data_IF_106365599772
#
_entry.id   IF_106365599772
#
_cell.length_a   1.000
_cell.length_b   1.000
_cell.length_c   1.000
_cell.angle_alpha   90.00
_cell.angle_beta   90.00
_cell.angle_gamma   90.00
#
_symmetry.space_group_name_H-M   'P 1'
#
loop_
_entity.id
_entity.type
_entity.pdbx_description
1 polymer ?
#
# COMPACT_ATOMS: atom_id res chain seq x y z
N UNK A 1 25.06 43.37 -20.36
CA UNK A 1 24.20 42.09 -20.80
C UNK A 1 24.83 40.92 -20.36
N UNK A 2 26.36 40.63 -20.15
CA UNK A 2 26.29 39.26 -19.53
C UNK A 2 25.59 38.87 -18.56
N UNK A 3 25.71 39.91 -17.13
CA UNK A 3 25.17 39.51 -15.95
C UNK A 3 23.19 39.30 -16.22
N UNK A 4 22.73 39.98 -16.99
CA UNK A 4 21.35 39.42 -17.27
C UNK A 4 21.17 38.36 -17.44
N UNK A 5 22.02 37.90 -18.26
CA UNK A 5 21.90 36.48 -19.45
C UNK A 5 22.67 35.33 -18.04
N UNK A 6 23.09 35.52 -17.01
CA UNK A 6 23.75 34.99 -16.36
C UNK A 6 22.75 34.78 -15.19
N UNK A 7 21.99 35.90 -14.68
CA UNK A 7 21.00 35.43 -13.91
C UNK A 7 19.63 34.65 -14.53
N UNK A 8 19.53 35.00 -15.80
CA UNK A 8 18.48 33.94 -16.46
C UNK A 8 18.63 32.60 -16.74
N UNK A 9 19.98 32.15 -16.39
CA UNK A 9 20.53 30.71 -16.21
C UNK A 9 20.53 30.39 -14.80
N UNK A 10 21.02 31.10 -14.13
CA UNK A 10 20.46 30.48 -12.85
C UNK A 10 19.42 30.33 -12.11
N UNK A 11 18.56 31.70 -13.26
CA UNK A 11 16.85 30.86 -12.66
C UNK A 11 15.89 29.97 -13.19
N UNK A 12 16.90 29.34 -14.13
CA UNK A 12 16.39 28.06 -15.36
C UNK A 12 16.76 27.16 -14.58
N UNK A 13 17.71 27.23 -14.02
CA UNK A 13 18.12 25.73 -13.29
C UNK A 13 17.75 25.17 -12.20
N UNK A 14 17.00 26.46 -11.15
CA UNK A 14 16.16 26.17 -9.82
C UNK A 14 15.09 25.95 -9.87
N UNK A 15 14.47 26.47 -11.55
CA UNK A 15 12.80 25.44 -11.61
C UNK A 15 13.10 24.49 -12.11
N UNK A 16 14.01 23.40 -12.33
CA UNK A 16 14.08 22.55 -12.96
C UNK A 16 14.86 21.26 -11.44
N UNK A 17 15.30 22.07 -10.80
CA UNK A 17 15.71 21.11 -9.63
C UNK A 17 14.66 20.66 -8.52
N UNK A 18 13.42 21.47 -8.85
CA UNK A 18 11.94 20.89 -7.80
C UNK A 18 11.30 19.98 -7.93
N UNK A 19 11.45 18.69 -8.76
CA UNK A 19 10.92 17.73 -9.61
C UNK A 19 11.31 16.87 -8.91
N UNK A 20 11.84 16.53 -7.91
CA UNK A 20 11.59 14.99 -7.16
C UNK A 20 10.14 15.86 -5.58
N UNK A 21 9.04 14.89 -6.58
CA UNK A 21 7.63 14.64 -5.78
C UNK A 21 8.26 13.19 -5.42
N UNK A 22 8.69 13.01 -3.85
CA UNK A 22 9.09 11.91 -3.26
C UNK A 22 8.12 11.28 -3.00
N UNK A 23 7.55 10.36 -3.62
CA UNK A 23 6.04 9.47 -3.39
C UNK A 23 7.02 8.23 -2.60
N UNK A 24 7.21 8.36 -1.63
CA UNK A 24 7.32 7.74 -0.15
C UNK A 24 5.94 7.19 0.33
N UNK A 25 5.56 6.31 -0.81
CA UNK A 25 4.23 4.72 -0.27
C UNK A 25 5.05 4.22 0.92
N UNK A 26 4.66 3.83 2.03
CA UNK A 26 4.92 2.96 2.92
C UNK A 26 4.59 1.69 2.61
N UNK A 27 6.07 0.82 2.84
CA UNK A 27 6.14 -0.27 2.56
C UNK A 27 5.00 -1.71 2.93
N UNK A 28 4.83 -1.19 4.08
CA UNK A 28 3.41 -1.80 4.97
C UNK A 28 2.91 -1.07 5.26
N UNK A 29 1.05 -1.94 5.73
CA UNK A 29 0.30 -1.33 6.74
C UNK A 29 -0.83 -2.70 7.47
N UNK A 30 -1.05 -1.89 8.26
CA UNK A 30 -2.01 -2.58 9.14
C UNK A 30 -3.33 -2.55 8.54
N UNK A 31 -4.07 -3.85 8.53
CA UNK A 31 -5.42 -4.24 8.05
C UNK A 31 -5.99 -4.91 9.30
N UNK A 32 -6.95 -4.35 10.00
CA UNK A 32 -7.73 -5.03 10.81
C UNK A 32 -9.21 -5.75 9.39
N UNK A 33 -9.07 -7.28 10.16
CA UNK A 33 -9.85 -8.40 9.51
C UNK A 33 -10.53 -8.46 10.78
N UNK A 34 -12.12 -8.50 9.98
CA UNK A 34 -13.04 -9.64 10.83
C UNK A 34 -14.13 -9.95 10.47
N UNK A 35 -14.79 -11.08 10.72
CA UNK A 35 -15.51 -12.03 10.28
C UNK A 35 -17.16 -12.26 11.06
N UNK A 36 -18.12 -12.57 10.77
CA UNK A 36 -19.31 -13.60 11.49
C UNK A 36 -19.32 -14.69 10.95
N UNK A 37 -19.40 -15.71 11.51
CA UNK A 37 -19.18 -15.83 13.28
C UNK A 37 -17.02 -15.75 13.17
N UNK A 38 -16.91 -15.51 14.03
CA UNK A 38 -15.29 -14.91 14.46
C UNK A 38 -14.72 -16.43 14.72
N UNK A 39 -13.44 -16.16 14.86
CA UNK A 39 -12.48 -17.21 14.90
C UNK A 39 -11.80 -17.96 13.63
N UNK A 40 -12.09 -17.46 12.55
CA UNK A 40 -11.81 -17.57 11.08
C UNK A 40 -10.31 -17.69 10.94
N UNK A 41 -9.60 -18.54 10.52
CA UNK A 41 -7.84 -18.56 10.28
C UNK A 41 -8.18 -18.04 8.95
N UNK A 42 -7.19 -16.61 9.25
CA UNK A 42 -6.79 -15.53 8.11
C UNK A 42 -5.14 -16.47 7.55
N UNK A 43 -5.29 -16.28 5.88
CA UNK A 43 -4.42 -16.49 5.46
C UNK A 43 -3.85 -15.70 4.49
N UNK A 44 -2.53 -15.08 4.36
CA UNK A 44 -1.68 -14.41 3.33
C UNK A 44 -1.62 -14.73 2.72
N UNK A 45 -1.83 -14.74 1.29
CA UNK A 45 -0.99 -15.88 0.13
C UNK A 45 -0.70 -17.06 0.62
N UNK A 46 -1.92 -17.73 1.03
CA UNK A 46 -1.64 -19.23 1.49
C UNK A 46 -0.55 -19.64 3.09
N UNK A 47 -0.07 -18.51 4.04
CA UNK A 47 0.11 -18.66 4.87
C UNK A 47 -0.80 -18.53 6.05
N UNK A 48 -0.83 -18.85 6.94
CA UNK A 48 -1.89 -18.69 8.26
C UNK A 48 -0.97 -17.37 8.53
N UNK A 49 -1.45 -16.43 9.34
CA UNK A 49 -1.04 -15.07 9.73
C UNK A 49 -2.14 -15.35 11.14
N UNK A 50 -2.83 -15.11 11.20
CA UNK A 50 -3.97 -15.12 12.57
C UNK A 50 -5.50 -15.76 12.58
N UNK A 51 -6.34 -15.44 13.35
CA UNK A 51 -7.71 -15.21 13.40
C UNK A 51 -8.32 -14.26 13.36
N UNK A 52 -9.61 -14.18 13.12
CA UNK A 52 -10.26 -13.15 13.48
C UNK A 52 -11.47 -13.21 14.85
N UNK A 53 -11.60 -12.01 15.32
CA UNK A 53 -11.13 -10.74 14.67
C UNK A 53 -9.79 -10.21 15.18
N UNK A 54 -8.62 -9.52 14.11
CA UNK A 54 -7.03 -9.70 14.24
C UNK A 54 -7.02 -8.65 13.30
N UNK A 55 -5.73 -7.62 14.18
CA UNK A 55 -5.11 -6.98 13.11
C UNK A 55 -3.93 -7.58 12.68
N UNK A 56 -3.61 -7.08 11.28
CA UNK A 56 -2.57 -7.79 10.64
C UNK A 56 -1.68 -6.35 10.01
N UNK A 57 -0.28 -6.99 10.27
CA UNK A 57 0.46 -6.36 9.15
C UNK A 57 0.93 -6.84 7.85
N UNK A 58 0.49 -6.36 6.66
CA UNK A 58 0.71 -6.72 5.67
C UNK A 58 1.73 -6.04 4.81
N UNK A 59 2.76 -6.27 4.11
CA UNK A 59 3.46 -6.18 3.20
C UNK A 59 2.67 -5.80 2.11
N UNK A 60 2.78 -4.69 1.64
CA UNK A 60 2.11 -3.36 0.50
C UNK A 60 3.41 -4.56 -0.76
N UNK A 61 2.71 -5.43 -1.58
CA UNK A 61 3.09 -5.97 -2.96
C UNK A 61 3.28 -5.15 -4.01
N UNK A 62 4.23 -4.71 -3.78
CA UNK A 62 4.29 -2.82 -5.48
C UNK A 62 3.30 -3.38 -6.31
N UNK A 63 3.84 -3.41 -7.31
CA UNK A 63 2.67 -3.29 -8.13
C UNK A 63 1.76 -5.08 -8.44
N UNK A 64 1.51 -5.73 -7.91
CA UNK A 64 0.66 -7.37 -7.59
C UNK A 64 -0.63 -6.82 -6.50
N UNK A 65 -1.27 -7.47 -7.10
CA UNK A 65 -2.81 -7.42 -5.81
C UNK A 65 -2.52 -8.91 -5.03
N UNK A 66 -2.65 -8.36 -3.88
CA UNK A 66 -2.58 -9.41 -2.81
C UNK A 66 -3.84 -10.05 -2.37
N UNK A 67 -3.71 -11.21 -1.92
CA UNK A 67 -5.04 -11.86 -1.49
C UNK A 67 -4.70 -12.40 -0.49
N UNK A 68 -6.22 -12.40 0.36
CA UNK A 68 -6.70 -12.84 1.89
C UNK A 68 -7.36 -13.87 1.73
N UNK A 69 -7.35 -14.74 2.23
CA UNK A 69 -8.09 -15.74 2.80
C UNK A 69 -8.75 -15.72 4.23
N UNK A 70 -9.93 -16.14 4.44
CA UNK A 70 -10.48 -16.63 5.49
C UNK A 70 -11.10 -18.16 5.61
N UNK A 71 -10.89 -18.81 6.70
CA UNK A 71 -11.23 -20.04 6.16
C UNK A 71 -11.36 -20.68 7.64
N UNK A 72 -12.91 -21.02 7.96
CA UNK A 72 -13.47 -21.20 9.35
C UNK A 72 -13.72 -23.08 9.10
N UNK A 73 -14.13 -23.72 10.05
CA UNK A 73 -14.50 -24.69 10.10
C UNK A 73 -15.48 -25.27 9.78
N UNK A 74 -16.02 -26.05 9.15
CA UNK A 74 -17.62 -26.20 8.63
C UNK A 74 -18.51 -24.88 7.83
N UNK A 75 -17.38 -24.08 7.05
CA UNK A 75 -17.65 -23.05 6.22
C UNK A 75 -16.83 -23.12 4.59
N UNK A 76 -17.40 -22.37 3.78
CA UNK A 76 -16.75 -22.40 2.57
C UNK A 76 -15.33 -21.51 2.43
N UNK A 77 -14.26 -21.40 2.14
CA UNK A 77 -13.23 -20.75 2.23
C UNK A 77 -13.74 -19.29 1.06
N UNK A 78 -13.56 -18.46 1.64
CA UNK A 78 -13.52 -17.35 1.01
C UNK A 78 -12.28 -16.11 0.58
N UNK A 79 -12.04 -15.78 -0.26
CA UNK A 79 -11.03 -15.00 -0.73
C UNK A 79 -11.02 -13.84 -0.84
N UNK A 80 -10.10 -12.93 -0.85
CA UNK A 80 -10.59 -11.49 -1.27
C UNK A 80 -8.90 -10.42 -1.50
N UNK A 81 -9.62 -10.07 -2.59
CA UNK A 81 -8.32 -9.78 -3.51
C UNK A 81 -8.14 -7.88 -2.84
N UNK A 82 -6.89 -7.81 -2.19
CA UNK A 82 -6.87 -6.21 -1.72
C UNK A 82 -6.65 -5.50 -2.79
N UNK A 83 -7.26 -4.28 -3.11
CA UNK A 83 -7.48 -3.55 -4.22
C UNK A 83 -6.44 -2.29 -3.65
N UNK A 84 -5.17 -2.02 -4.63
CA UNK A 84 -5.13 -0.42 -4.01
C UNK A 84 -5.43 0.72 -4.68
N UNK A 85 -6.06 1.66 -3.62
CA UNK A 85 -6.70 2.51 -4.32
C UNK A 85 -5.04 3.78 -4.03
N UNK A 86 -4.93 4.76 -5.31
CA UNK A 86 -4.54 5.90 -4.93
C UNK A 86 -5.17 7.23 -4.67
N UNK A 87 -5.73 7.73 -3.36
CA UNK A 87 -6.14 8.89 -2.92
C UNK A 87 -5.38 10.17 -3.24
N UNK A 88 -5.32 10.63 -4.55
CA UNK A 88 -4.47 11.84 -4.92
C UNK A 88 -5.44 13.33 -3.84
N UNK A 89 -5.42 13.56 -3.34
CA UNK A 89 -6.48 14.65 -2.21
C UNK A 89 -4.70 15.39 -1.73
#
# INVERSE_FOLDING_TARGET
>A
MKILLNIFTIFLITIFGVSCASLISGTSQDIYINSNPEGATIYDGGLKVGKTPATITIRKSGLSDKEISLSLEGYERRTFILRKSFDAV
#
